data_IF_947900294910
#
_entry.id   IF_947900294910
#
_cell.length_a   1.000
_cell.length_b   1.000
_cell.length_c   1.000
_cell.angle_alpha   90.00
_cell.angle_beta   90.00
_cell.angle_gamma   90.00
#
_symmetry.space_group_name_H-M   'P 1'
#
loop_
_entity.id
_entity.type
_entity.pdbx_description
1 polymer ?
#
# COMPACT_ATOMS: atom_id res chain seq x y z
N UNK A 1 -36.18 39.28 39.51
CA UNK A 1 -34.61 39.96 39.16
C UNK A 1 -33.88 39.34 40.03
N UNK A 2 -32.99 38.50 40.25
CA UNK A 2 -32.11 38.39 41.14
C UNK A 2 -30.47 38.41 41.03
N UNK A 3 -29.27 38.09 41.61
CA UNK A 3 -28.07 38.58 41.80
C UNK A 3 -27.22 38.29 42.81
N UNK A 4 -26.49 36.90 42.61
CA UNK A 4 -25.66 35.63 43.27
C UNK A 4 -24.19 36.44 42.44
N UNK A 5 -23.22 36.43 42.60
CA UNK A 5 -22.40 36.27 43.90
C UNK A 5 -21.03 34.43 43.23
N UNK A 6 -20.16 34.33 43.14
CA UNK A 6 -18.94 35.00 43.44
C UNK A 6 -17.97 34.74 43.02
N UNK A 7 -16.63 34.99 43.24
CA UNK A 7 -15.33 34.83 42.83
C UNK A 7 -14.79 33.76 42.97
N UNK A 8 -13.73 32.87 42.03
CA UNK A 8 -13.10 32.20 42.58
C UNK A 8 -11.41 32.37 41.53
N UNK A 9 -10.50 33.36 42.32
CA UNK A 9 -9.26 33.16 42.05
C UNK A 9 -8.16 32.64 40.82
N UNK A 10 -7.67 33.27 40.16
CA UNK A 10 -6.05 32.49 39.77
C UNK A 10 -6.02 31.69 38.89
N UNK A 11 -4.98 32.18 37.88
CA UNK A 11 -4.30 30.80 37.21
C UNK A 11 -3.09 31.70 36.36
N UNK A 12 -2.04 31.91 36.73
CA UNK A 12 -0.86 32.55 36.39
C UNK A 12 0.00 31.75 35.27
N UNK A 13 -0.14 31.86 34.42
CA UNK A 13 0.97 31.63 33.73
C UNK A 13 0.87 32.18 32.30
N UNK A 14 1.30 33.45 31.44
CA UNK A 14 2.35 32.93 30.46
C UNK A 14 3.08 32.36 30.11
N UNK A 15 2.46 32.43 28.62
CA UNK A 15 2.78 31.38 27.38
C UNK A 15 4.03 32.20 27.04
N UNK A 16 5.01 30.71 25.91
CA UNK A 16 5.93 30.40 25.77
C UNK A 16 6.10 28.98 25.07
N UNK A 17 6.71 29.08 24.11
CA UNK A 17 7.35 29.88 22.79
C UNK A 17 5.61 29.06 21.64
N UNK A 18 5.78 29.43 20.50
CA UNK A 18 5.13 28.86 19.32
C UNK A 18 6.01 27.76 19.11
N UNK A 19 6.00 26.14 19.60
CA UNK A 19 6.70 25.18 18.99
C UNK A 19 6.40 24.61 18.32
N UNK A 20 6.65 24.19 16.71
CA UNK A 20 6.28 22.89 16.11
C UNK A 20 5.08 22.25 15.53
N UNK A 21 4.29 22.95 14.56
CA UNK A 21 4.20 21.71 13.64
C UNK A 21 4.28 22.01 11.85
N UNK A 22 5.68 21.34 11.91
CA UNK A 22 5.66 20.68 10.15
C UNK A 22 5.39 21.57 9.42
N UNK A 23 6.20 22.33 9.16
CA UNK A 23 6.09 23.04 7.41
C UNK A 23 5.62 21.65 5.93
N UNK A 24 5.00 22.77 5.05
CA UNK A 24 5.06 21.60 4.52
C UNK A 24 5.64 22.21 3.11
N UNK A 25 7.07 20.81 2.78
CA UNK A 25 7.95 20.91 1.93
C UNK A 25 7.41 20.57 1.22
N UNK A 26 7.38 21.40 -0.05
CA UNK A 26 7.57 20.64 -1.58
C UNK A 26 8.74 19.49 -1.82
N UNK A 27 8.48 18.44 -1.72
CA UNK A 27 9.48 17.39 -1.99
C UNK A 27 9.71 17.69 -3.38
N UNK A 28 10.72 18.17 -4.38
CA UNK A 28 10.75 18.38 -5.83
C UNK A 28 10.65 17.30 -6.35
N UNK A 29 9.28 16.68 -6.83
CA UNK A 29 8.86 16.02 -7.95
C UNK A 29 9.52 15.74 -8.74
N UNK A 30 10.34 14.53 -8.94
CA UNK A 30 11.55 13.66 -10.12
C UNK A 30 10.56 13.52 -11.02
N UNK A 31 10.22 14.53 -12.02
CA UNK A 31 9.36 14.16 -13.19
C UNK A 31 10.33 13.18 -14.23
N UNK A 32 11.37 13.12 -14.26
CA UNK A 32 12.31 11.81 -14.59
C UNK A 32 10.83 10.79 -15.16
N UNK A 33 11.39 10.39 -16.50
CA UNK A 33 10.48 8.88 -16.68
C UNK A 33 11.12 7.39 -16.49
N UNK A 34 11.90 7.62 -15.49
CA UNK A 34 12.48 6.67 -14.50
C UNK A 34 12.08 6.64 -13.64
N UNK A 35 11.68 7.59 -12.46
CA UNK A 35 10.61 7.77 -11.45
C UNK A 35 9.61 6.81 -11.22
N UNK A 36 8.71 7.01 -12.10
CA UNK A 36 7.26 5.49 -12.27
C UNK A 36 7.58 4.37 -12.56
N UNK A 37 8.23 3.93 -11.33
CA UNK A 37 8.15 2.70 -11.59
C UNK A 37 7.47 1.81 -10.00
N UNK A 38 6.39 0.56 -10.18
CA UNK A 38 6.34 -0.14 -8.77
C UNK A 38 7.44 -0.56 -8.34
N UNK A 39 7.63 -0.49 -7.19
CA UNK A 39 8.97 -1.02 -6.82
C UNK A 39 8.29 -1.46 -5.02
N UNK A 40 7.26 -1.44 -4.34
CA UNK A 40 7.19 -2.05 -3.09
C UNK A 40 5.57 -1.78 -3.30
N UNK A 41 4.95 -3.24 -2.98
CA UNK A 41 3.35 -3.39 -2.43
C UNK A 41 3.55 -4.02 -0.91
N UNK A 42 2.43 -3.20 0.01
CA UNK A 42 1.98 -3.65 1.51
C UNK A 42 0.80 -3.96 1.57
N UNK A 43 0.91 -4.88 3.11
CA UNK A 43 -0.58 -5.35 3.07
C UNK A 43 -1.34 -4.03 3.66
N UNK A 44 -2.14 -3.32 3.59
CA UNK A 44 -2.99 -2.84 4.60
C UNK A 44 -4.03 -3.87 5.40
N UNK A 45 -4.41 -5.13 4.71
CA UNK A 45 -5.28 -5.66 5.46
C UNK A 45 -4.73 -7.62 5.04
N UNK A 46 -3.36 -7.46 6.10
CA UNK A 46 -3.11 -9.15 5.73
C UNK A 46 -4.06 -10.37 5.35
N UNK A 47 -3.83 -11.32 4.63
CA UNK A 47 -4.76 -12.49 4.59
C UNK A 47 -4.94 -13.19 6.24
N UNK A 48 -6.08 -14.18 6.21
CA UNK A 48 -6.18 -14.70 7.23
C UNK A 48 -4.95 -15.50 7.93
N UNK A 49 -4.45 -15.55 9.08
CA UNK A 49 -3.60 -16.87 9.42
C UNK A 49 -4.33 -17.71 9.82
N UNK A 50 -5.57 -18.01 9.69
CA UNK A 50 -5.78 -19.22 9.79
C UNK A 50 -7.22 -19.51 8.69
N UNK A 51 -7.15 -20.65 7.58
CA UNK A 51 -8.14 -20.03 6.58
C UNK A 51 -8.82 -21.86 6.61
N UNK A 52 -10.15 -22.31 6.48
CA UNK A 52 -10.62 -23.16 5.75
C UNK A 52 -10.81 -23.40 4.51
N UNK A 53 -10.14 -24.05 3.64
CA UNK A 53 -10.08 -24.58 2.14
C UNK A 53 -10.94 -24.19 1.29
N UNK A 54 -12.51 -24.34 2.16
CA UNK A 54 -13.73 -24.29 1.19
C UNK A 54 -13.85 -22.91 1.45
N UNK A 55 -13.50 -21.83 1.92
CA UNK A 55 -14.10 -20.18 2.43
C UNK A 55 -12.78 -19.50 1.18
N UNK A 56 -13.76 -17.94 0.67
CA UNK A 56 -13.10 -17.07 -0.25
C UNK A 56 -12.35 -17.11 1.19
N UNK A 57 -11.21 -15.95 0.99
CA UNK A 57 -10.32 -15.01 1.48
C UNK A 57 -10.09 -13.74 0.91
N UNK A 58 -9.62 -12.68 1.36
CA UNK A 58 -9.00 -11.62 0.68
C UNK A 58 -8.30 -10.49 1.46
N UNK A 59 -7.11 -9.88 0.87
CA UNK A 59 -6.71 -9.20 1.45
C UNK A 59 -6.42 -7.63 1.07
N UNK A 60 -5.69 -6.66 1.40
CA UNK A 60 -5.78 -5.66 0.94
C UNK A 60 -4.18 -4.91 0.50
N UNK A 61 -4.08 -4.03 -0.36
CA UNK A 61 -2.48 -3.94 -0.41
C UNK A 61 -2.68 -2.85 -1.21
N UNK A 62 -2.00 -1.56 -0.61
CA UNK A 62 -1.02 -0.33 -1.50
C UNK A 62 0.12 -0.70 -1.88
N UNK A 63 0.16 0.61 -3.04
CA UNK A 63 1.46 0.17 -4.20
C UNK A 63 2.40 1.53 -3.89
N UNK A 64 3.84 1.30 -4.36
CA UNK A 64 4.07 2.54 -4.21
C UNK A 64 5.75 2.47 -4.83
N UNK A 65 5.74 3.63 -5.56
CA UNK A 65 7.01 3.98 -6.31
C UNK A 65 8.37 3.71 -5.50
N UNK A 66 9.59 4.45 -6.19
CA UNK A 66 11.08 4.77 -5.56
C UNK A 66 11.40 5.51 -4.74
N UNK A 67 9.81 6.73 -4.78
CA UNK A 67 10.21 7.80 -3.84
C UNK A 67 9.32 7.79 -2.43
N UNK A 68 8.27 6.16 -2.66
CA UNK A 68 7.56 6.07 -1.85
C UNK A 68 6.65 6.51 -1.78
N UNK A 69 5.44 7.35 -2.85
CA UNK A 69 4.49 7.95 -3.59
C UNK A 69 3.67 6.68 -3.34
N UNK A 70 2.43 6.63 -3.03
CA UNK A 70 1.14 6.12 -3.27
C UNK A 70 1.35 5.97 -4.83
N UNK A 71 0.93 4.73 -5.52
CA UNK A 71 0.60 4.27 -7.29
C UNK A 71 -0.89 4.04 -6.82
N UNK A 72 -1.67 5.20 -7.75
CA UNK A 72 -3.50 4.33 -7.75
C UNK A 72 -3.39 3.45 -8.84
N UNK A 73 -4.66 3.15 -8.70
CA UNK A 73 -4.85 1.74 -9.63
C UNK A 73 -6.33 2.42 -10.56
N UNK A 74 -6.34 2.67 -11.60
CA UNK A 74 -7.43 3.19 -12.15
C UNK A 74 -8.67 1.85 -12.41
N UNK A 75 -7.66 1.01 -13.03
CA UNK A 75 -8.60 -0.13 -13.46
C UNK A 75 -8.03 -1.56 -13.19
N UNK A 76 -8.41 -2.58 -12.75
CA UNK A 76 -8.04 -4.27 -12.38
C UNK A 76 -9.10 -4.85 -13.46
N UNK A 77 -8.13 -6.13 -13.92
CA UNK A 77 -8.92 -7.24 -14.50
C UNK A 77 -8.37 -8.66 -14.45
N UNK A 78 -9.09 -9.77 -14.21
CA UNK A 78 -8.65 -10.57 -14.15
C UNK A 78 -7.82 -11.69 -15.17
N UNK A 79 -6.79 -11.98 -15.60
CA UNK A 79 -6.75 -12.36 -16.83
C UNK A 79 -6.62 -13.74 -16.85
N UNK A 80 -6.06 -14.46 -16.02
CA UNK A 80 -5.78 -15.99 -15.97
C UNK A 80 -5.58 -16.60 -15.13
N UNK A 81 -5.29 -18.12 -14.86
CA UNK A 81 -5.18 -18.84 -13.93
C UNK A 81 -3.35 -18.73 -14.08
N UNK A 82 -2.16 -19.48 -13.50
CA UNK A 82 -1.09 -19.74 -13.57
C UNK A 82 -1.21 -21.10 -13.77
N UNK A 83 -1.51 -22.02 -14.92
CA UNK A 83 -0.58 -23.10 -15.57
C UNK A 83 -0.04 -23.50 -16.91
N UNK A 84 0.57 -24.68 -16.59
CA UNK A 84 0.96 -24.96 -18.10
C UNK A 84 2.17 -24.26 -18.46
N UNK A 85 2.06 -23.67 -19.66
CA UNK A 85 3.14 -23.01 -20.38
C UNK A 85 3.65 -21.57 -19.55
N UNK A 86 2.87 -21.09 -18.52
CA UNK A 86 3.26 -19.88 -17.47
C UNK A 86 3.33 -19.95 -16.43
N UNK A 87 3.99 -21.50 -15.99
CA UNK A 87 5.18 -22.05 -14.92
C UNK A 87 6.12 -21.64 -14.49
N UNK A 88 6.87 -21.33 -14.13
CA UNK A 88 8.28 -21.07 -13.99
C UNK A 88 9.18 -22.47 -13.64
N UNK A 89 10.08 -22.81 -14.22
CA UNK A 89 10.86 -24.08 -14.38
C UNK A 89 9.60 -25.54 -14.65
N UNK A 90 9.02 -24.69 -15.32
CA UNK A 90 7.92 -26.00 -15.70
C UNK A 90 6.81 -27.06 -14.61
N UNK A 91 7.03 -26.38 -13.29
CA UNK A 91 6.49 -26.95 -12.61
C UNK A 91 4.91 -26.87 -12.19
N UNK A 92 4.43 -27.94 -12.55
CA UNK A 92 2.90 -27.92 -12.59
C UNK A 92 2.51 -27.63 -11.10
N UNK A 93 3.01 -26.53 -10.51
CA UNK A 93 2.18 -25.92 -9.61
C UNK A 93 0.57 -26.06 -9.22
N UNK A 94 -0.10 -25.32 -10.16
CA UNK A 94 -1.28 -24.83 -10.41
C UNK A 94 -1.69 -23.81 -9.33
N UNK A 95 -0.71 -22.96 -8.86
CA UNK A 95 -0.55 -21.82 -7.70
C UNK A 95 -0.06 -20.72 -8.38
N UNK A 96 -1.50 -19.96 -8.80
CA UNK A 96 -1.17 -18.15 -8.96
C UNK A 96 -2.21 -17.80 -9.32
N UNK A 97 -2.68 -16.41 -9.17
CA UNK A 97 -3.73 -15.89 -10.58
C UNK A 97 -2.99 -14.53 -11.18
N UNK A 98 -3.03 -14.34 -12.31
CA UNK A 98 -2.52 -13.22 -13.33
C UNK A 98 -3.69 -12.56 -13.22
N UNK A 99 -3.25 -11.18 -12.69
CA UNK A 99 -4.16 -10.23 -13.02
C UNK A 99 -3.33 -8.55 -13.85
N UNK A 100 -3.97 -7.51 -14.80
CA UNK A 100 -3.79 -6.54 -15.21
C UNK A 100 -3.98 -5.33 -14.49
N UNK A 101 -3.10 -4.44 -14.55
CA UNK A 101 -3.51 -3.40 -13.74
C UNK A 101 -3.10 -2.33 -14.69
N UNK A 102 -3.72 -0.95 -14.74
CA UNK A 102 -3.74 0.18 -15.09
C UNK A 102 -3.48 0.50 -14.02
N UNK A 103 -1.92 0.96 -13.83
CA UNK A 103 -1.76 2.50 -12.93
C UNK A 103 -0.92 3.98 -13.00
N UNK A 104 -1.77 4.38 -12.00
CA UNK A 104 -1.59 6.26 -11.94
C UNK A 104 -0.66 6.66 -10.91
N UNK A 105 0.50 6.99 -11.41
CA UNK A 105 2.03 7.69 -10.68
C UNK A 105 1.54 9.28 -10.52
N UNK A 106 2.16 9.58 -9.44
CA UNK A 106 1.52 10.76 -8.67
C UNK A 106 1.94 11.90 -9.63
N UNK A 107 3.25 11.33 -10.81
CA UNK A 107 3.73 12.42 -11.70
C UNK A 107 2.52 12.96 -12.75
N UNK A 108 1.27 11.70 -12.68
CA UNK A 108 0.29 11.46 -13.82
C UNK A 108 0.87 11.06 -14.83
N UNK A 109 1.57 9.92 -14.85
CA UNK A 109 2.05 8.60 -15.97
C UNK A 109 1.43 7.75 -15.10
N UNK A 110 0.52 7.08 -16.86
CA UNK A 110 -0.27 5.76 -17.18
C UNK A 110 0.73 4.83 -17.07
N UNK A 111 0.57 3.60 -16.63
CA UNK A 111 1.38 2.48 -16.53
C UNK A 111 0.46 1.13 -17.15
N UNK A 112 0.48 0.10 -17.53
CA UNK A 112 -0.18 -0.89 -18.08
C UNK A 112 0.93 -1.83 -17.34
N UNK A 113 0.16 -2.62 -16.47
CA UNK A 113 1.48 -3.39 -15.68
C UNK A 113 0.67 -5.16 -15.56
N UNK A 114 1.36 -5.93 -16.15
CA UNK A 114 0.78 -7.61 -16.01
C UNK A 114 1.52 -7.92 -14.59
N UNK A 115 0.59 -7.96 -13.64
CA UNK A 115 0.77 -8.70 -12.00
C UNK A 115 0.51 -10.27 -11.92
N UNK A 116 1.34 -11.23 -12.33
CA UNK A 116 1.13 -12.23 -11.89
C UNK A 116 0.86 -11.75 -10.13
N UNK A 117 -0.32 -12.33 -9.70
CA UNK A 117 -0.11 -12.39 -7.94
C UNK A 117 0.32 -13.69 -8.20
N UNK A 118 1.35 -13.93 -6.75
CA UNK A 118 2.18 -15.20 -6.59
C UNK A 118 1.39 -16.03 -5.89
N UNK A 119 2.08 -17.09 -6.27
CA UNK A 119 1.92 -18.48 -5.42
C UNK A 119 1.64 -18.25 -4.21
N UNK A 120 0.67 -19.14 -3.33
CA UNK A 120 1.15 -19.59 -2.27
C UNK A 120 2.16 -20.35 -2.08
N UNK A 121 3.52 -19.82 -1.75
CA UNK A 121 4.94 -20.30 -1.38
C UNK A 121 4.67 -20.34 0.15
N UNK A 122 4.93 -22.09 0.43
CA UNK A 122 5.52 -22.54 1.67
C UNK A 122 6.36 -21.52 2.88
N UNK A 123 5.71 -21.12 4.10
CA UNK A 123 6.50 -20.26 4.73
C UNK A 123 7.52 -20.85 5.16
N UNK A 124 8.22 -21.98 5.14
CA UNK A 124 9.63 -22.78 5.74
C UNK A 124 10.38 -21.97 4.81
N UNK A 125 9.60 -22.22 3.22
CA UNK A 125 11.04 -22.30 2.11
C UNK A 125 10.92 -20.78 1.62
N UNK A 126 10.61 -20.13 2.35
CA UNK A 126 10.85 -18.48 2.04
C UNK A 126 11.79 -17.67 1.98
N UNK A 127 13.11 -18.63 2.35
CA UNK A 127 14.00 -18.32 2.86
C UNK A 127 15.15 -18.30 1.64
N UNK A 128 15.92 -17.18 1.44
CA UNK A 128 16.90 -16.56 0.14
C UNK A 128 16.68 -17.01 -1.18
N UNK A 129 15.31 -15.59 -1.44
CA UNK A 129 16.30 -15.00 -2.64
C UNK A 129 16.15 -13.20 -2.23
N UNK A 130 17.39 -12.72 -2.12
CA UNK A 130 17.77 -11.53 -1.63
C UNK A 130 19.07 -10.94 -2.25
#
# INVERSE_FOLDING_TARGET
MFSFQDATILRQMKEEPLGIRTHWTPTVVDTSPTSAQLVRAHFEKHPPSNLRKSNFFHFVVALYDRVGQPIEIERTQFADFVEKDREVDGQVTRNGIHYKLWLVFANGSVKFLHLPIYSLIPSVSATDVS
#
